data_IF_649868082438
#
_entry.id   IF_649868082438
#
_cell.length_a   1.000
_cell.length_b   1.000
_cell.length_c   1.000
_cell.angle_alpha   90.00
_cell.angle_beta   90.00
_cell.angle_gamma   90.00
#
_symmetry.space_group_name_H-M   'P 1'
#
loop_
_entity.id
_entity.type
_entity.pdbx_description
1 polymer ?
#
# COMPACT_ATOMS: atom_id res chain seq x y z
N UNK A 1 -2.97 10.02 -29.09
CA UNK A 1 -2.50 10.18 -27.37
C UNK A 1 -3.76 10.01 -26.63
N UNK A 2 -3.97 9.24 -25.85
CA UNK A 2 -4.50 9.24 -24.65
C UNK A 2 -5.17 10.35 -23.70
N UNK A 3 -6.01 11.21 -23.66
CA UNK A 3 -6.14 11.85 -22.87
C UNK A 3 -7.32 11.59 -21.47
N UNK A 4 -7.38 11.66 -20.26
CA UNK A 4 -7.86 11.71 -19.07
C UNK A 4 -8.56 12.46 -18.47
N UNK A 5 -9.55 13.00 -18.02
CA UNK A 5 -10.41 14.21 -17.65
C UNK A 5 -11.19 12.94 -16.49
N UNK A 6 -11.11 14.21 -15.31
CA UNK A 6 -12.08 13.22 -14.45
C UNK A 6 -13.83 13.66 -14.86
N UNK A 7 -14.40 13.12 -14.20
CA UNK A 7 -16.14 12.78 -14.34
C UNK A 7 -16.82 12.37 -13.50
N UNK A 8 -17.90 13.05 -12.93
CA UNK A 8 -19.02 12.19 -12.22
C UNK A 8 -20.02 11.28 -12.98
N UNK A 9 -20.48 10.12 -12.52
CA UNK A 9 -21.13 9.37 -13.34
C UNK A 9 -22.37 8.92 -12.55
N UNK A 10 -23.20 9.49 -12.71
CA UNK A 10 -24.51 9.90 -12.30
C UNK A 10 -25.92 8.98 -13.36
N UNK A 11 -26.49 7.80 -12.88
CA UNK A 11 -27.56 7.21 -13.44
C UNK A 11 -27.25 6.86 -14.96
N UNK A 12 -25.92 6.62 -15.70
CA UNK A 12 -25.79 6.63 -16.82
C UNK A 12 -25.30 7.60 -17.27
N UNK A 13 -25.20 8.79 -16.99
CA UNK A 13 -24.97 9.85 -17.53
C UNK A 13 -23.14 10.39 -16.65
N UNK A 14 -22.51 10.55 -17.75
CA UNK A 14 -21.59 11.24 -16.73
C UNK A 14 -21.14 12.98 -17.41
N UNK A 15 -20.90 13.41 -16.32
CA UNK A 15 -20.74 14.92 -15.96
C UNK A 15 -18.51 15.08 -15.56
N UNK A 16 -18.65 15.60 -17.24
CA UNK A 16 -17.03 15.98 -16.91
C UNK A 16 -17.06 17.23 -16.10
N UNK A 17 -16.00 17.37 -15.00
CA UNK A 17 -15.57 18.52 -14.23
C UNK A 17 -14.71 18.86 -15.09
N UNK A 18 -13.51 18.68 -16.06
CA UNK A 18 -12.89 19.62 -16.96
C UNK A 18 -13.35 19.29 -18.29
N UNK A 19 -13.45 20.57 -19.19
CA UNK A 19 -13.99 20.36 -20.37
C UNK A 19 -12.65 20.53 -21.33
N UNK A 20 -12.17 19.77 -22.59
CA UNK A 20 -11.14 19.90 -23.44
C UNK A 20 -11.71 21.19 -24.00
N UNK A 21 -10.81 21.71 -24.20
CA UNK A 21 -10.53 22.69 -25.62
C UNK A 21 -11.08 22.34 -26.54
N UNK A 22 -10.94 21.55 -27.48
CA UNK A 22 -10.97 20.89 -28.72
C UNK A 22 -10.91 19.72 -29.12
N UNK A 23 -12.14 19.70 -28.38
CA UNK A 23 -12.52 18.04 -28.30
C UNK A 23 -14.15 18.53 -28.35
N UNK A 24 -14.48 18.15 -29.83
CA UNK A 24 -16.44 18.46 -29.36
C UNK A 24 -16.78 17.02 -29.64
N UNK A 25 -16.26 15.91 -30.45
CA UNK A 25 -16.50 14.77 -30.06
C UNK A 25 -15.27 13.82 -30.19
N UNK A 26 -15.85 12.53 -29.64
CA UNK A 26 -14.77 11.50 -29.56
C UNK A 26 -15.28 9.94 -28.74
N UNK A 27 -14.53 9.23 -28.83
CA UNK A 27 -15.24 7.90 -28.42
C UNK A 27 -14.17 7.69 -27.45
N UNK A 28 -14.82 7.16 -26.33
CA UNK A 28 -14.81 7.40 -24.84
C UNK A 28 -14.76 6.33 -24.33
N UNK A 29 -13.23 5.97 -22.90
CA UNK A 29 -13.00 4.27 -22.88
C UNK A 29 -13.48 5.00 -20.95
N UNK A 30 -14.50 4.08 -20.00
CA UNK A 30 -14.83 4.82 -19.07
C UNK A 30 -13.96 3.48 -18.22
N UNK A 31 -13.57 4.28 -16.76
CA UNK A 31 -12.86 3.39 -15.76
C UNK A 31 -13.71 3.70 -14.32
N UNK A 32 -14.06 3.35 -13.71
CA UNK A 32 -14.62 3.40 -12.44
C UNK A 32 -13.88 3.20 -11.46
N UNK A 33 -13.17 4.85 -10.27
CA UNK A 33 -12.25 4.53 -9.46
C UNK A 33 -13.23 3.66 -8.29
N UNK A 34 -13.00 3.01 -7.96
CA UNK A 34 -13.04 1.96 -6.96
C UNK A 34 -12.30 2.50 -5.84
N UNK A 35 -12.77 3.43 -4.59
CA UNK A 35 -12.37 3.90 -3.52
C UNK A 35 -11.86 2.04 -3.06
N UNK A 36 -11.13 1.60 -2.21
CA UNK A 36 -10.41 1.12 -1.75
C UNK A 36 -11.23 1.24 -0.25
N UNK A 37 -11.93 -0.07 0.13
CA UNK A 37 -12.26 0.11 1.80
C UNK A 37 -11.46 0.08 2.56
N UNK A 38 -11.16 0.98 2.81
CA UNK A 38 -9.85 1.39 3.81
C UNK A 38 -10.62 0.61 4.96
N UNK A 39 -10.67 -0.58 5.63
CA UNK A 39 -10.97 -1.79 6.43
C UNK A 39 -10.95 -0.80 7.69
N UNK A 40 -12.08 0.21 8.31
CA UNK A 40 -12.20 0.98 9.12
C UNK A 40 -11.67 0.09 10.78
N UNK A 41 -11.30 -0.89 10.80
CA UNK A 41 -10.64 -1.43 12.05
C UNK A 41 -9.25 -0.57 11.87
N UNK A 42 -9.00 -0.13 13.11
CA UNK A 42 -7.67 0.20 13.45
C UNK A 42 -6.66 -1.22 13.19
N UNK A 43 -6.03 -1.43 12.01
CA UNK A 43 -5.26 -2.29 11.77
C UNK A 43 -4.03 -1.69 12.91
N UNK A 44 -3.66 -2.88 13.68
CA UNK A 44 -2.31 -2.39 14.67
C UNK A 44 -1.37 -3.22 14.19
N UNK A 45 0.04 -2.12 13.60
CA UNK A 45 1.33 -2.17 13.16
C UNK A 45 1.58 -3.34 14.50
N UNK A 46 1.33 -4.47 14.58
CA UNK A 46 2.79 -5.34 15.29
C UNK A 46 3.92 -5.55 14.61
N UNK A 47 4.58 -4.34 14.72
CA UNK A 47 6.34 -4.84 14.59
C UNK A 47 6.60 -5.69 14.99
N UNK A 48 7.19 -6.76 14.16
CA UNK A 48 7.76 -7.72 14.45
C UNK A 48 6.93 -9.14 14.16
N UNK A 49 5.82 -9.15 13.83
CA UNK A 49 5.25 -10.71 13.13
C UNK A 49 5.37 -10.71 11.55
N UNK A 50 6.19 -12.06 11.35
CA UNK A 50 6.11 -12.65 9.83
C UNK A 50 4.84 -12.41 9.23
N UNK A 51 4.36 -12.47 7.98
CA UNK A 51 2.88 -12.51 7.04
C UNK A 51 2.68 -14.10 7.87
N UNK A 52 1.77 -14.41 8.13
CA UNK A 52 1.44 -15.73 8.49
C UNK A 52 0.80 -16.51 9.73
N UNK A 53 0.36 -17.13 9.85
CA UNK A 53 0.11 -17.96 11.12
C UNK A 53 0.90 -18.74 12.29
N UNK A 54 2.21 -18.83 11.47
CA UNK A 54 3.07 -19.14 12.27
C UNK A 54 3.92 -18.22 13.11
N UNK A 55 3.88 -18.29 14.47
CA UNK A 55 4.37 -17.52 15.52
C UNK A 55 5.90 -17.88 15.51
N UNK A 56 6.63 -16.54 15.68
CA UNK A 56 8.25 -17.03 16.16
C UNK A 56 8.25 -17.82 17.05
N UNK A 57 9.82 -18.64 16.95
CA UNK A 57 10.32 -19.21 18.48
C UNK A 57 11.45 -18.98 18.51
N UNK A 58 12.04 -19.18 19.69
CA UNK A 58 13.27 -18.57 20.05
C UNK A 58 14.40 -19.58 18.95
N UNK A 59 14.47 -19.82 18.59
CA UNK A 59 15.29 -20.72 16.96
C UNK A 59 15.13 -19.43 15.99
N UNK A 60 14.48 -18.83 15.33
CA UNK A 60 14.40 -17.69 14.91
C UNK A 60 14.91 -16.99 15.13
N UNK A 61 15.55 -16.48 16.47
CA UNK A 61 15.91 -15.16 16.38
C UNK A 61 17.83 -15.94 17.08
N UNK A 62 18.16 -17.15 16.49
CA UNK A 62 19.49 -17.81 17.18
C UNK A 62 20.72 -16.85 16.08
N UNK A 63 20.24 -16.79 14.70
CA UNK A 63 20.93 -16.26 13.79
C UNK A 63 21.12 -14.66 14.09
N UNK A 64 20.24 -14.18 14.81
CA UNK A 64 20.55 -12.78 15.10
C UNK A 64 20.73 -12.26 16.23
N UNK A 65 21.61 -13.71 17.41
CA UNK A 65 21.80 -12.81 18.79
C UNK A 65 23.24 -12.74 18.27
N UNK A 66 23.59 -11.44 18.72
CA UNK A 66 24.93 -10.68 18.98
C UNK A 66 25.65 -11.68 20.01
N UNK A 67 26.89 -12.59 19.45
CA UNK A 67 27.74 -13.78 20.21
C UNK A 67 29.12 -12.38 19.72
N UNK A 68 28.93 -11.89 21.11
CA UNK A 68 30.25 -10.97 20.89
C UNK A 68 30.97 -11.51 21.42
N UNK A 69 32.54 -11.28 20.04
CA UNK A 69 33.85 -11.25 20.10
C UNK A 69 34.15 -11.52 21.55
N UNK A 70 35.26 -12.76 22.42
CA UNK A 70 35.70 -13.04 23.33
C UNK A 70 36.91 -12.33 23.06
N UNK A 71 37.74 -12.38 22.19
CA UNK A 71 38.65 -11.73 21.78
C UNK A 71 38.84 -9.85 21.66
N UNK A 72 37.75 -9.18 21.77
CA UNK A 72 37.59 -7.88 22.16
C UNK A 72 38.56 -7.20 22.96
N UNK A 73 38.80 -8.06 24.66
CA UNK A 73 39.47 -7.64 25.77
C UNK A 73 38.64 -6.42 26.67
N UNK A 74 37.35 -6.06 26.32
CA UNK A 74 36.24 -5.11 26.57
C UNK A 74 35.91 -5.67 27.40
N UNK A 75 35.25 -5.31 28.75
CA UNK A 75 34.82 -6.15 30.10
C UNK A 75 33.53 -5.43 29.95
N UNK A 76 33.07 -5.15 28.86
CA UNK A 76 31.42 -4.64 28.92
C UNK A 76 30.48 -5.18 30.13
N UNK A 77 30.88 -4.67 31.13
CA UNK A 77 29.69 -4.85 32.43
C UNK A 77 28.35 -4.22 32.20
#
# INVERSE_FOLDING_TARGET
>A
MLQAFEGIYRNGVIELLEFPENIYESRVLITFLTAPSIPKSPTFIQFGMFAGTQQSTEADFEIAQFRGDTDDELYWS
#
